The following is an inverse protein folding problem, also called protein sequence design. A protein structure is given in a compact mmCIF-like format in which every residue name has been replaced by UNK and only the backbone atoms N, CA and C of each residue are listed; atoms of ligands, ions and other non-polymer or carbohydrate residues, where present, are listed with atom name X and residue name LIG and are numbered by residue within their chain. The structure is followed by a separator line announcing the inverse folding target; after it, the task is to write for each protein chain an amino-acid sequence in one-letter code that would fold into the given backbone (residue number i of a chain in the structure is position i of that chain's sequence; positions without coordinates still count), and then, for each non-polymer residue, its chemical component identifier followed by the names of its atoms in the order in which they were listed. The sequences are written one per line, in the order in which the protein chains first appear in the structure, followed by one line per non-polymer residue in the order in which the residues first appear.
data_IF_026203823398
#
_entry.id   IF_026203823398
#
_cell.length_a   1.000
_cell.length_b   1.000
_cell.length_c   1.000
_cell.angle_alpha   90.00
_cell.angle_beta   90.00
_cell.angle_gamma   90.00
#
_symmetry.space_group_name_H-M   'P 1'
#
loop_
_entity.id
_entity.type
_entity.pdbx_description
1 polymer ?
#
# COMPACT_ATOMS: atom_id res chain seq x y z
N UNK A 1 -16.15 15.40 -67.61
CA UNK A 1 -16.46 14.23 -66.48
C UNK A 1 -14.87 14.38 -65.33
N UNK A 2 -15.16 15.30 -64.31
CA UNK A 2 -13.90 14.58 -63.59
C UNK A 2 -13.61 13.64 -62.84
N UNK A 3 -12.03 13.28 -62.43
CA UNK A 3 -11.39 12.31 -62.30
C UNK A 3 -11.63 13.08 -60.76
N UNK A 4 -12.03 12.82 -59.65
CA UNK A 4 -11.35 13.36 -58.03
C UNK A 4 -10.25 12.66 -57.86
N UNK A 5 -8.92 13.25 -57.61
CA UNK A 5 -8.26 13.14 -56.85
C UNK A 5 -8.37 12.58 -55.00
N UNK A 6 -8.53 12.09 -54.91
CA UNK A 6 -8.04 12.08 -53.15
C UNK A 6 -6.76 12.20 -52.71
N UNK A 7 -6.40 13.54 -52.27
CA UNK A 7 -5.62 13.97 -51.56
C UNK A 7 -5.48 13.14 -50.28
N UNK A 8 -4.17 11.90 -50.31
CA UNK A 8 -4.02 11.80 -48.73
C UNK A 8 -3.48 12.82 -47.79
N UNK A 9 -4.09 13.31 -47.12
CA UNK A 9 -3.78 14.05 -45.71
C UNK A 9 -2.61 13.14 -45.15
N UNK A 10 -1.20 14.00 -45.22
CA UNK A 10 -0.16 13.35 -44.39
C UNK A 10 -0.83 13.84 -43.24
N UNK A 11 -0.80 12.19 -42.46
CA UNK A 11 -0.51 12.91 -40.99
C UNK A 11 0.55 13.26 -40.08
N UNK A 12 0.19 14.65 -39.83
CA UNK A 12 1.34 15.60 -39.40
C UNK A 12 1.59 14.48 -38.06
N UNK A 13 2.81 14.08 -38.04
CA UNK A 13 3.11 13.21 -37.06
C UNK A 13 3.78 14.51 -35.96
N UNK A 14 3.10 14.74 -35.03
CA UNK A 14 3.69 15.56 -33.75
C UNK A 14 5.17 15.71 -33.51
N UNK A 15 6.20 16.51 -33.69
CA UNK A 15 7.49 16.71 -33.12
C UNK A 15 7.39 16.61 -31.50
N UNK A 16 8.12 15.51 -31.38
CA UNK A 16 8.75 14.47 -29.84
C UNK A 16 9.55 15.30 -29.60
N UNK A 17 9.94 15.61 -28.49
CA UNK A 17 11.37 16.13 -27.74
C UNK A 17 11.93 14.72 -27.40
N UNK A 18 13.09 14.30 -28.60
CA UNK A 18 13.42 12.79 -28.45
C UNK A 18 14.68 13.03 -27.40
N UNK A 19 14.61 13.76 -26.63
CA UNK A 19 16.02 14.00 -25.74
C UNK A 19 15.49 14.78 -24.34
N UNK A 20 15.75 13.69 -23.17
CA UNK A 20 15.67 14.37 -21.94
C UNK A 20 17.26 15.06 -21.36
N UNK A 21 16.76 16.19 -20.53
CA UNK A 21 18.10 16.68 -20.09
C UNK A 21 18.11 15.84 -18.93
N UNK A 22 19.80 15.53 -18.81
CA UNK A 22 20.47 15.12 -18.05
C UNK A 22 20.68 15.76 -17.08
N UNK A 23 20.51 15.36 -15.54
CA UNK A 23 20.78 16.32 -14.42
C UNK A 23 19.53 17.16 -14.16
N UNK A 24 18.20 17.35 -14.26
CA UNK A 24 17.26 18.01 -13.90
C UNK A 24 17.37 18.24 -12.60
N UNK A 25 17.25 19.38 -11.89
CA UNK A 25 17.54 19.38 -10.60
C UNK A 25 15.97 19.33 -9.82
N UNK A 26 14.71 19.12 -10.97
CA UNK A 26 13.62 18.93 -10.18
C UNK A 26 13.66 17.16 -9.96
N UNK A 27 14.11 16.48 -10.96
CA UNK A 27 14.30 15.06 -11.25
C UNK A 27 14.56 14.48 -9.47
N UNK A 28 16.14 15.50 -9.49
CA UNK A 28 17.01 15.07 -8.26
C UNK A 28 16.60 15.28 -7.08
N UNK A 29 15.87 16.34 -6.54
CA UNK A 29 15.45 16.91 -5.98
C UNK A 29 14.27 16.14 -5.07
N UNK A 30 13.27 15.71 -6.25
CA UNK A 30 12.35 14.64 -5.79
C UNK A 30 13.28 12.72 -5.82
N UNK A 31 14.13 12.28 -6.45
CA UNK A 31 14.81 11.46 -5.77
C UNK A 31 15.46 11.32 -4.37
N UNK A 32 16.03 12.45 -4.00
CA UNK A 32 16.26 12.47 -2.52
C UNK A 32 15.06 12.60 -1.87
N UNK A 33 14.04 13.09 -2.05
CA UNK A 33 13.09 13.05 -0.93
C UNK A 33 12.34 11.25 -1.13
N UNK A 34 12.22 10.99 -2.39
CA UNK A 34 12.22 9.72 -2.42
C UNK A 34 13.34 8.56 -1.95
N UNK A 35 14.28 8.88 -1.32
CA UNK A 35 15.17 8.08 -1.12
C UNK A 35 14.81 8.38 0.98
N UNK A 36 14.64 9.47 1.42
CA UNK A 36 14.52 9.87 2.46
C UNK A 36 13.12 8.59 2.97
N UNK A 37 11.85 8.86 1.86
CA UNK A 37 10.39 7.79 2.24
C UNK A 37 10.90 6.53 2.54
N UNK A 38 11.46 5.93 1.17
CA UNK A 38 11.70 4.64 0.99
C UNK A 38 12.86 3.92 2.69
N UNK A 39 13.53 4.88 3.14
CA UNK A 39 14.02 4.63 4.39
C UNK A 39 13.42 4.52 5.35
N UNK A 40 12.21 5.81 5.86
CA UNK A 40 10.98 5.65 6.23
C UNK A 40 10.59 3.91 6.28
N UNK A 41 10.60 3.59 5.30
CA UNK A 41 9.90 1.62 5.27
C UNK A 41 11.05 0.94 5.95
N UNK A 42 12.37 1.15 5.41
CA UNK A 42 13.18 -0.04 5.93
C UNK A 42 13.74 0.54 7.65
N UNK A 43 13.63 1.55 8.11
CA UNK A 43 12.88 1.55 9.62
C UNK A 43 11.69 0.54 9.89
N UNK A 44 10.16 0.95 9.63
CA UNK A 44 9.09 0.23 9.43
C UNK A 44 9.42 -1.38 9.45
N UNK A 45 10.42 -1.88 8.43
CA UNK A 45 10.66 -3.63 8.62
C UNK A 45 11.56 -3.94 9.47
N UNK A 46 12.72 -3.22 9.71
CA UNK A 46 13.61 -3.33 11.13
C UNK A 46 12.62 -3.00 11.99
N UNK A 47 11.33 -2.23 12.74
CA UNK A 47 10.81 -2.35 14.24
C UNK A 47 9.99 -3.95 13.72
N UNK A 48 9.29 -4.09 12.42
CA UNK A 48 8.63 -5.29 12.06
C UNK A 48 9.18 -6.90 12.27
N UNK A 49 10.70 -6.47 12.26
CA UNK A 49 11.49 -8.04 12.30
C UNK A 49 12.17 -7.53 13.83
N UNK A 50 11.73 -6.92 14.77
CA UNK A 50 12.17 -6.81 15.51
C UNK A 50 13.87 -6.33 16.21
N UNK A 51 13.97 -5.64 15.36
CA UNK A 51 15.42 -5.59 15.35
C UNK A 51 15.52 -3.76 16.17
N UNK A 52 14.65 -3.28 15.62
CA UNK A 52 14.33 -1.70 16.94
C UNK A 52 12.91 -1.80 17.37
N UNK A 53 12.78 -1.10 18.40
CA UNK A 53 11.56 -1.23 19.18
C UNK A 53 10.82 0.07 18.86
N UNK A 54 10.72 0.64 17.99
CA UNK A 54 9.73 1.74 18.21
C UNK A 54 8.52 1.65 17.85
N UNK A 55 8.10 2.53 18.60
CA UNK A 55 6.03 2.34 18.32
C UNK A 55 5.26 3.59 17.36
N UNK A 56 6.27 4.14 17.03
CA UNK A 56 5.58 5.60 15.99
C UNK A 56 7.06 6.44 15.29
N UNK A 57 6.38 6.92 14.33
CA UNK A 57 7.94 7.49 13.28
C UNK A 57 6.99 8.52 13.21
N UNK A 58 7.72 10.20 13.18
CA UNK A 58 7.45 11.04 12.74
C UNK A 58 8.03 11.57 11.83
N UNK A 59 7.70 11.85 10.93
CA UNK A 59 8.03 12.27 9.06
C UNK A 59 8.52 14.36 9.23
N UNK A 60 9.43 14.46 8.72
CA UNK A 60 9.57 16.39 8.75
C UNK A 60 8.75 17.13 9.78
N UNK A 61 9.30 15.96 11.30
CA UNK A 61 9.06 16.63 12.46
C UNK A 61 10.32 16.99 13.22
N UNK A 62 10.63 18.15 13.06
CA UNK A 62 11.75 18.81 13.31
C UNK A 62 13.22 17.90 12.65
N UNK A 63 13.29 16.73 12.77
CA UNK A 63 14.15 15.92 11.93
C UNK A 63 13.16 15.16 10.79
N UNK A 64 14.68 14.45 9.88
CA UNK A 64 13.79 13.64 8.37
C UNK A 64 12.71 12.89 9.24
N UNK A 65 13.32 12.03 9.87
CA UNK A 65 12.27 11.04 11.14
C UNK A 65 12.84 11.82 12.51
N UNK A 66 11.42 11.47 13.50
CA UNK A 66 12.19 11.19 14.63
C UNK A 66 11.11 9.97 14.88
N UNK A 67 11.84 8.53 15.45
CA UNK A 67 11.23 7.41 16.21
C UNK A 67 11.00 7.41 17.66
N UNK A 68 9.94 7.30 18.08
CA UNK A 68 9.35 7.36 19.39
C UNK A 68 9.87 5.90 20.00
N UNK A 69 10.41 5.72 21.20
CA UNK A 69 10.34 4.38 21.77
C UNK A 69 9.01 4.16 22.94
N UNK A 70 9.19 3.22 23.41
CA UNK A 70 8.17 2.55 24.38
C UNK A 70 8.66 3.76 25.87
N UNK A 71 10.19 3.52 26.36
CA UNK A 71 10.58 4.61 26.94
C UNK A 71 10.10 6.38 27.17
N UNK A 72 9.45 6.24 26.15
CA UNK A 72 9.18 7.76 25.32
C UNK A 72 10.27 8.96 25.06
N UNK A 73 11.32 8.24 24.98
CA UNK A 73 12.59 8.94 24.16
C UNK A 73 12.89 9.26 22.72
N UNK A 74 12.84 10.07 21.70
CA UNK A 74 13.43 9.73 20.72
C UNK A 74 14.38 9.86 20.05
N UNK A 75 14.62 8.92 19.19
CA UNK A 75 15.94 9.04 18.33
C UNK A 75 15.81 9.63 16.98
N UNK A 76 16.69 10.42 16.70
CA UNK A 76 16.46 11.31 15.67
C UNK A 76 17.19 10.74 14.60
N UNK A 77 16.44 10.89 13.41
CA UNK A 77 17.00 10.74 11.70
C UNK A 77 17.49 12.16 10.74
N UNK A 78 18.68 11.71 10.54
CA UNK A 78 18.81 12.89 9.24
C UNK A 78 19.35 11.96 7.98
N UNK A 79 18.67 11.80 7.06
CA UNK A 79 19.06 11.35 5.98
C UNK A 79 19.30 12.11 4.99
N UNK A 80 20.61 11.50 3.83
CA UNK A 80 21.42 12.43 2.96
C UNK A 80 21.84 11.44 1.80
N UNK A 81 21.42 11.96 1.08
CA UNK A 81 21.89 11.53 -0.32
C UNK A 81 22.89 12.14 -0.83
N UNK A 82 23.82 11.22 -1.26
CA UNK A 82 25.01 12.04 -1.46
C UNK A 82 25.83 11.16 -3.52
N UNK A 83 26.25 11.60 -4.58
CA UNK A 83 26.61 11.18 -5.60
C UNK A 83 27.83 10.59 -5.21
N UNK A 84 28.27 9.36 -5.98
CA UNK A 84 29.59 9.15 -6.63
C UNK A 84 30.81 9.91 -6.48
N UNK A 85 30.84 11.27 -7.34
CA UNK A 85 31.69 12.43 -7.45
C UNK A 85 31.89 13.19 -6.55
N UNK A 86 30.74 13.12 -5.18
CA UNK A 86 30.82 14.11 -4.34
C UNK A 86 32.06 12.80 -2.78
N UNK A 87 32.89 11.97 -2.91
CA UNK A 87 33.03 11.05 -1.99
C UNK A 87 32.65 10.84 -0.97
N UNK A 88 33.90 10.22 -0.04
CA UNK A 88 33.06 9.77 1.25
C UNK A 88 32.79 10.46 2.25
N UNK A 89 31.96 10.60 2.62
CA UNK A 89 31.24 11.50 4.19
C UNK A 89 32.67 12.01 5.09
N UNK A 90 32.87 12.73 5.15
CA UNK A 90 34.01 13.77 6.39
C UNK A 90 33.44 14.71 7.50
N UNK A 91 33.62 14.97 8.67
CA UNK A 91 33.40 15.77 9.66
C UNK A 91 33.45 16.97 9.06
N UNK A 92 34.04 17.02 7.98
CA UNK A 92 33.98 18.67 7.12
C UNK A 92 32.85 18.54 6.19
N UNK A 93 32.53 17.94 5.95
CA UNK A 93 31.15 17.14 4.40
C UNK A 93 29.88 18.47 5.45
N UNK A 94 29.70 19.16 4.26
CA UNK A 94 28.59 20.48 4.65
C UNK A 94 27.53 19.97 5.20
N UNK A 95 26.75 18.95 4.46
CA UNK A 95 25.65 17.95 4.80
C UNK A 95 26.03 16.96 5.84
N UNK A 96 26.76 16.78 5.84
CA UNK A 96 26.75 16.19 7.34
C UNK A 96 26.89 17.08 9.06
N UNK A 97 28.30 17.91 8.63
CA UNK A 97 28.02 19.60 9.59
C UNK A 97 26.24 19.79 10.08
N UNK A 98 26.13 20.13 8.94
CA UNK A 98 24.47 20.29 8.68
C UNK A 98 23.56 19.61 9.68
N UNK A 99 23.78 17.93 9.71
CA UNK A 99 22.90 17.45 10.27
C UNK A 99 23.21 17.48 11.32
N UNK A 100 24.51 17.75 12.09
CA UNK A 100 25.34 17.33 13.52
C UNK A 100 24.63 18.72 14.32
N UNK A 101 24.80 19.54 13.60
CA UNK A 101 24.13 20.93 13.85
C UNK A 101 22.79 20.78 14.46
N UNK A 102 21.86 20.55 13.22
CA UNK A 102 20.48 20.26 13.94
C UNK A 102 20.43 18.92 15.26
N UNK A 103 21.10 18.22 15.07
CA UNK A 103 20.87 17.29 16.25
C UNK A 103 21.49 18.34 17.63
N UNK A 104 22.32 19.38 17.49
CA UNK A 104 22.54 19.72 18.99
C UNK A 104 21.55 20.83 19.16
N UNK A 105 21.01 21.32 17.81
CA UNK A 105 19.64 22.71 18.28
C UNK A 105 18.36 21.50 18.79
N UNK A 106 18.19 20.39 18.37
CA UNK A 106 17.45 19.22 18.66
C UNK A 106 17.29 19.00 20.29
N UNK A 107 18.70 18.44 20.58
CA UNK A 107 18.88 18.36 21.79
C UNK A 107 18.86 19.58 22.83
N UNK A 108 19.20 20.61 22.26
CA UNK A 108 19.00 21.71 23.13
C UNK A 108 17.62 22.16 23.34
N UNK A 109 16.77 21.95 22.64
CA UNK A 109 15.45 22.30 22.72
C UNK A 109 14.60 21.66 23.30
N UNK A 110 14.43 20.49 23.47
CA UNK A 110 13.70 19.17 24.09
C UNK A 110 14.91 18.33 25.03
N UNK A 111 15.35 18.71 26.07
CA UNK A 111 16.62 18.29 27.03
C UNK A 111 15.62 17.05 27.24
N UNK A 112 16.42 16.07 27.79
CA UNK A 112 16.02 14.59 28.07
C UNK A 112 15.09 14.00 27.64
N UNK A 113 14.69 14.15 26.00
CA UNK A 113 13.72 13.66 25.33
C UNK A 113 14.25 12.81 24.23
N UNK A 114 15.67 12.81 24.00
CA UNK A 114 16.14 12.70 22.78
C UNK A 114 17.24 11.15 23.51
N UNK A 115 17.19 9.91 22.68
CA UNK A 115 18.01 9.19 22.24
C UNK A 115 19.23 9.21 22.27
N UNK A 116 19.11 8.52 20.60
CA UNK A 116 20.49 8.62 19.74
C UNK A 116 20.15 9.36 18.72
N UNK A 117 21.15 9.69 17.92
CA UNK A 117 21.14 10.57 16.77
C UNK A 117 22.15 9.64 15.38
N UNK A 118 21.09 9.29 14.22
CA UNK A 118 21.47 8.81 13.32
C UNK A 118 21.53 9.70 11.84
N UNK A 119 22.76 9.70 11.51
CA UNK A 119 23.06 10.12 10.00
C UNK A 119 23.20 8.61 9.00
N UNK A 120 22.15 8.83 8.08
CA UNK A 120 22.19 7.76 7.20
C UNK A 120 22.91 8.19 5.99
N UNK A 121 22.98 7.64 4.96
CA UNK A 121 23.66 7.99 3.42
C UNK A 121 23.74 6.63 2.79
N UNK A 122 23.18 6.86 1.20
CA UNK A 122 23.21 6.21 0.72
C UNK A 122 25.23 5.43 0.37
N UNK A 123 26.35 6.52 0.56
CA UNK A 123 27.30 6.97 0.81
C UNK A 123 28.20 6.40 1.55
N UNK A 124 29.35 6.19 1.62
CA UNK A 124 30.45 5.75 2.62
C UNK A 124 30.72 6.84 3.60
N UNK A 125 31.26 6.37 4.49
CA UNK A 125 32.24 7.35 5.65
C UNK A 125 33.73 6.99 4.90
N UNK A 126 34.36 8.39 4.92
CA UNK A 126 35.58 8.34 4.68
C UNK A 126 36.57 6.95 5.92
N UNK A 127 37.34 6.12 5.79
CA UNK A 127 38.09 5.32 6.30
C UNK A 127 39.60 5.21 6.39
N UNK A 128 40.07 4.94 7.73
CA UNK A 128 41.80 5.58 7.57
C UNK A 128 42.09 4.19 8.52
N UNK A 129 42.98 3.49 8.05
CA UNK A 129 43.66 2.60 8.88
C UNK A 129 44.30 3.05 10.19
N UNK A 130 44.07 2.41 11.34
CA UNK A 130 45.21 2.82 12.05
C UNK A 130 46.75 2.82 12.07
N UNK A 131 47.29 2.65 11.05
CA UNK A 131 48.50 2.89 10.66
C UNK A 131 48.66 4.10 10.36
N UNK A 132 47.45 4.58 9.53
CA UNK A 132 47.83 6.17 9.09
C UNK A 132 48.49 7.42 9.88
N UNK A 133 49.37 7.78 9.16
CA UNK A 133 50.39 9.22 9.81
C UNK A 133 49.85 10.33 8.94
N UNK A 134 48.21 10.38 8.74
CA UNK A 134 48.23 11.93 8.04
C UNK A 134 46.76 11.89 9.26
N UNK A 135 47.16 12.77 10.39
CA UNK A 135 46.48 13.39 11.16
C UNK A 135 45.30 14.10 10.63
N UNK A 136 45.70 15.20 10.27
CA UNK A 136 44.30 15.35 9.37
C UNK A 136 43.28 14.77 9.26
N UNK A 137 43.75 14.01 8.79
CA UNK A 137 42.16 13.02 7.45
C UNK A 137 41.84 12.16 9.14
N UNK A 138 42.66 11.62 10.13
CA UNK A 138 41.99 11.14 10.98
C UNK A 138 41.37 12.13 11.78
N UNK A 139 41.60 13.11 12.08
CA UNK A 139 41.13 14.06 12.68
C UNK A 139 39.64 14.08 12.20
N UNK A 140 39.12 14.25 10.96
CA UNK A 140 37.99 14.13 10.13
C UNK A 140 37.26 13.32 9.32
N UNK A 141 37.64 11.77 10.27
CA UNK A 141 37.34 10.49 9.94
C UNK A 141 35.94 10.14 10.83
N UNK A 142 34.99 10.42 10.84
CA UNK A 142 33.78 10.46 11.62
C UNK A 142 33.75 8.90 11.98
N UNK A 143 34.44 7.99 11.69
CA UNK A 143 34.45 6.55 12.75
C UNK A 143 34.91 6.77 13.92
N UNK A 144 36.61 7.12 13.76
CA UNK A 144 37.77 7.00 14.74
C UNK A 144 36.90 8.44 15.72
N UNK A 145 36.31 9.04 15.05
CA UNK A 145 36.40 10.99 16.07
C UNK A 145 35.10 9.88 16.91
N UNK A 146 33.80 9.68 16.35
CA UNK A 146 33.08 9.08 17.53
C UNK A 146 33.39 7.88 18.84
N UNK A 147 34.95 6.90 18.33
CA UNK A 147 35.06 6.07 18.65
C UNK A 147 36.11 7.31 19.74
N UNK A 148 37.03 7.96 19.27
CA UNK A 148 37.46 8.90 20.27
C UNK A 148 36.63 9.40 21.57
N UNK A 149 35.77 9.93 20.98
CA UNK A 149 34.38 10.58 21.58
C UNK A 149 33.84 9.59 23.08
N UNK A 150 33.36 8.55 22.60
CA UNK A 150 33.26 7.40 23.40
C UNK A 150 34.35 6.91 24.46
N UNK A 151 35.24 7.37 23.94
CA UNK A 151 36.46 6.95 25.08
C UNK A 151 36.52 8.00 26.02
N UNK A 152 36.40 9.14 25.66
CA UNK A 152 36.36 10.28 27.04
C UNK A 152 35.44 10.18 27.64
N UNK A 153 35.87 11.21 28.84
CA UNK A 153 34.66 11.48 29.80
C UNK A 153 34.24 12.51 29.56
N UNK A 154 34.75 13.67 28.83
CA UNK A 154 34.28 15.03 28.45
C UNK A 154 35.02 15.62 27.64
N UNK A 155 34.41 16.52 26.90
CA UNK A 155 35.19 17.50 25.58
C UNK A 155 36.81 17.37 25.72
N UNK A 156 37.03 18.07 27.33
CA UNK A 156 38.25 18.27 27.74
C UNK A 156 39.16 17.22 27.50
N UNK A 157 38.89 16.36 27.92
CA UNK A 157 39.78 15.16 27.68
C UNK A 157 40.26 14.39 26.40
N UNK A 158 39.54 15.09 25.11
CA UNK A 158 39.83 14.61 23.75
C UNK A 158 41.09 15.36 23.63
N UNK A 159 41.99 14.62 22.46
CA UNK A 159 43.32 14.65 22.43
C UNK A 159 43.58 15.33 20.94
N UNK A 160 44.05 15.72 20.56
CA UNK A 160 44.95 15.67 18.90
C UNK A 160 44.82 14.51 18.35
N UNK A 161 44.45 14.28 16.98
CA UNK A 161 44.08 15.08 16.18
C UNK A 161 42.52 15.68 16.35
N UNK A 162 42.17 14.42 16.98
CA UNK A 162 40.23 14.87 17.08
C UNK A 162 39.50 16.18 18.18
N UNK A 163 40.52 16.24 18.76
CA UNK A 163 40.47 17.88 19.66
C UNK A 163 39.92 19.05 18.76
N UNK A 164 41.42 18.99 17.94
CA UNK A 164 41.40 20.31 16.73
C UNK A 164 40.26 19.87 15.59
N UNK A 165 39.54 19.20 15.57
CA UNK A 165 38.62 19.17 14.59
C UNK A 165 36.91 19.24 14.82
N UNK A 166 37.24 18.53 16.63
CA UNK A 166 36.15 18.78 17.28
C UNK A 166 35.78 20.62 17.70
N UNK A 167 37.00 21.66 17.85
CA UNK A 167 36.93 22.82 17.87
C UNK A 167 36.58 23.32 17.06
N UNK A 168 37.02 22.53 15.79
CA UNK A 168 36.31 24.06 14.70
C UNK A 168 35.30 23.70 14.31
N UNK A 169 35.07 22.40 14.35
CA UNK A 169 32.97 21.78 14.35
C UNK A 169 32.54 22.47 15.24
N UNK A 170 32.80 22.65 16.67
CA UNK A 170 31.97 23.58 17.59
C UNK A 170 32.02 24.79 17.23
N UNK A 171 33.15 25.28 16.33
CA UNK A 171 33.07 27.03 16.20
C UNK A 171 32.28 27.41 15.37
N UNK A 172 32.51 26.13 13.71
CA UNK A 172 31.27 26.21 12.39
C UNK A 172 29.77 26.00 13.22
N UNK A 173 29.52 25.59 14.01
CA UNK A 173 28.31 25.29 14.83
C UNK A 173 27.67 26.10 15.21
N UNK A 174 28.40 26.92 16.27
CA UNK A 174 28.02 27.71 17.13
C UNK A 174 27.87 27.27 18.62
N UNK A 175 28.29 26.05 18.74
CA UNK A 175 28.02 24.81 19.65
C UNK A 175 28.52 25.04 20.95
N UNK A 176 27.97 24.52 21.93
CA UNK A 176 29.17 24.44 23.40
C UNK A 176 29.38 23.40 23.09
N UNK A 177 30.63 23.53 23.57
CA UNK A 177 31.48 22.00 23.92
C UNK A 177 30.77 20.78 24.46
N UNK A 178 29.89 20.68 25.11
CA UNK A 178 29.50 19.54 26.08
C UNK A 178 27.76 18.85 25.13
N UNK A 179 27.77 19.91 24.66
CA UNK A 179 26.42 19.86 24.12
C UNK A 179 27.14 19.10 22.68
N UNK A 180 27.88 18.98 21.80
CA UNK A 180 28.15 18.88 20.56
C UNK A 180 29.01 17.50 21.12
N UNK A 181 29.56 17.41 22.42
CA UNK A 181 30.26 15.83 22.95
C UNK A 181 28.81 15.14 23.12
N UNK A 182 28.47 15.23 23.71
CA UNK A 182 27.11 14.65 23.84
C UNK A 182 26.68 14.22 22.98
N UNK A 183 26.22 15.09 21.77
CA UNK A 183 25.35 14.97 20.89
C UNK A 183 26.42 13.78 19.79
N UNK A 184 28.04 13.89 19.44
CA UNK A 184 28.54 13.12 19.07
C UNK A 184 28.97 11.43 19.99
N UNK A 185 28.93 11.69 21.14
CA UNK A 185 29.03 10.41 21.78
C UNK A 185 27.44 9.42 21.61
N UNK A 186 26.33 9.89 21.00
CA UNK A 186 25.13 9.29 21.16
C UNK A 186 24.97 9.17 19.16
N UNK A 187 25.60 9.68 18.00
CA UNK A 187 25.89 9.98 17.23
C UNK A 187 25.90 8.84 15.95
N UNK A 188 25.17 7.83 15.62
CA UNK A 188 25.77 6.85 15.04
C UNK A 188 25.47 7.28 13.21
N UNK A 189 26.09 6.41 12.44
CA UNK A 189 26.02 6.69 10.65
C UNK A 189 26.21 5.49 10.41
N UNK A 190 25.26 5.52 9.68
CA UNK A 190 24.84 4.28 8.38
C UNK A 190 24.68 4.43 7.33
N UNK A 191 25.19 2.98 6.61
CA UNK A 191 25.11 3.25 5.12
C UNK A 191 23.85 2.39 5.05
N UNK A 192 23.13 3.57 3.96
CA UNK A 192 21.93 2.98 3.79
C UNK A 192 22.30 2.20 2.33
N UNK A 193 20.75 1.82 1.64
CA UNK A 193 20.71 1.16 0.44
C UNK A 193 21.45 2.30 -0.62
N UNK A 194 21.87 1.51 -2.29
CA UNK A 194 22.02 2.72 -3.17
C UNK A 194 21.12 3.08 -3.67
N UNK A 195 21.38 4.36 -4.25
CA UNK A 195 20.46 4.87 -4.74
C UNK A 195 19.53 4.28 -6.04
N UNK A 196 20.15 3.43 -6.56
CA UNK A 196 20.05 2.92 -7.81
C UNK A 196 18.99 1.72 -7.70
N UNK A 197 19.41 1.07 -6.56
CA UNK A 197 18.99 -0.34 -6.28
C UNK A 197 18.44 -0.85 -5.54
N UNK A 198 17.54 0.94 -4.56
CA UNK A 198 16.89 0.97 -3.49
C UNK A 198 15.58 0.47 -3.64
N UNK A 199 14.75 0.70 -4.93
CA UNK A 199 13.39 0.00 -4.90
C UNK A 199 13.56 -1.33 -4.77
N UNK A 200 14.96 -2.44 -5.00
CA UNK A 200 15.03 -3.93 -5.46
C UNK A 200 15.25 -4.06 -4.39
N UNK A 201 15.94 -3.71 -2.79
CA UNK A 201 16.80 -4.05 -2.35
C UNK A 201 15.79 -3.42 -0.84
N UNK A 202 14.88 -2.25 -1.29
CA UNK A 202 13.20 -2.03 -0.27
C UNK A 202 12.40 -3.76 -0.77
N UNK A 203 12.03 -4.10 -1.80
CA UNK A 203 11.08 -4.88 -2.21
C UNK A 203 11.70 -6.61 -1.29
N UNK A 204 13.11 -6.45 -1.98
CA UNK A 204 13.45 -8.03 -1.73
C UNK A 204 14.38 -8.16 -0.33
N UNK A 205 14.78 -7.43 0.26
CA UNK A 205 15.80 -8.00 1.72
C UNK A 205 15.00 -7.01 2.40
N UNK A 206 14.34 -5.55 2.26
CA UNK A 206 13.79 -5.47 3.69
C UNK A 206 11.93 -5.77 3.74
N UNK A 207 11.20 -5.68 2.93
CA UNK A 207 9.94 -6.28 3.11
C UNK A 207 9.44 -7.63 2.73
N UNK A 208 10.18 -7.92 1.66
CA UNK A 208 10.11 -9.51 1.33
C UNK A 208 10.54 -10.77 2.10
N UNK A 209 11.56 -9.96 3.00
CA UNK A 209 12.40 -10.44 4.08
C UNK A 209 11.18 -10.59 5.17
N UNK A 210 10.16 -10.03 5.19
CA UNK A 210 9.34 -9.96 6.51
C UNK A 210 8.77 -11.49 6.43
N UNK A 211 8.69 -12.01 7.66
CA UNK A 211 7.64 -13.47 7.62
C UNK A 211 5.65 -13.52 7.22
N UNK A 212 5.46 -12.01 7.24
CA UNK A 212 3.67 -11.74 6.89
C UNK A 212 4.30 -11.66 5.22
N UNK A 213 5.37 -10.89 4.80
CA UNK A 213 5.06 -11.08 3.62
C UNK A 213 6.09 -11.90 2.16
N UNK A 214 6.42 -13.27 2.97
CA UNK A 214 7.34 -13.70 2.55
C UNK A 214 6.66 -14.75 1.75
N UNK A 215 4.86 -14.71 1.81
CA UNK A 215 4.42 -15.51 0.65
C UNK A 215 4.15 -14.80 -0.76
N UNK A 216 4.21 -13.10 -0.77
CA UNK A 216 3.69 -12.29 -1.63
C UNK A 216 4.82 -12.46 -2.98
N UNK A 217 4.51 -12.24 -4.25
CA UNK A 217 4.94 -12.78 -5.36
C UNK A 217 5.73 -11.30 -5.81
N UNK A 218 6.71 -11.08 -7.02
CA UNK A 218 6.78 -9.59 -7.07
C UNK A 218 6.38 -8.64 -7.25
N UNK A 219 5.47 -9.14 -7.64
CA UNK A 219 4.33 -7.93 -8.48
C UNK A 219 3.54 -7.33 -7.78
N UNK A 220 3.24 -7.71 -6.87
CA UNK A 220 2.23 -7.87 -5.33
C UNK A 220 3.56 -7.36 -4.21
N UNK A 221 4.00 -7.67 -4.60
CA UNK A 221 5.50 -7.34 -2.99
C UNK A 221 5.86 -5.58 -3.60
N UNK A 222 5.88 -5.11 -4.69
CA UNK A 222 7.05 -3.80 -5.54
C UNK A 222 4.89 -3.32 -5.24
N UNK A 223 4.12 -3.64 -5.07
CA UNK A 223 2.85 -2.59 -4.84
C UNK A 223 3.04 -2.71 -3.47
N UNK A 224 3.25 -3.10 -2.70
CA UNK A 224 3.27 -3.03 -1.54
C UNK A 224 3.91 -1.87 -0.89
N UNK A 225 5.51 -2.10 -1.73
CA UNK A 225 6.35 -1.01 -1.40
C UNK A 225 6.11 0.01 -1.84
N UNK A 226 5.64 0.50 -2.52
CA UNK A 226 5.38 1.51 -3.12
C UNK A 226 4.02 2.46 -2.17
N UNK A 227 3.06 1.48 -1.99
CA UNK A 227 2.11 1.81 -1.10
C UNK A 227 2.60 2.76 0.18
N UNK A 228 3.21 2.02 0.71
CA UNK A 228 4.14 2.25 1.76
C UNK A 228 5.22 3.38 1.37
N UNK A 229 5.74 3.64 0.63
CA UNK A 229 6.49 4.80 -0.05
C UNK A 229 5.44 6.37 0.04
N UNK A 230 4.21 5.46 -0.40
CA UNK A 230 3.68 6.97 -0.59
C UNK A 230 2.75 7.01 0.68
N UNK A 231 2.17 6.53 1.29
CA UNK A 231 2.24 6.55 3.12
C UNK A 231 3.10 7.42 3.72
N UNK A 232 4.71 7.33 3.68
CA UNK A 232 5.81 8.19 3.78
C UNK A 232 5.86 9.39 3.85
N UNK A 233 5.22 9.53 2.57
CA UNK A 233 5.37 10.94 1.43
C UNK A 233 4.11 11.60 2.01
N UNK A 234 3.04 11.12 2.19
CA UNK A 234 2.07 11.80 2.50
C UNK A 234 1.72 12.10 3.78
N UNK A 235 2.61 11.57 5.05
CA UNK A 235 3.19 12.08 6.31
C UNK A 235 3.84 13.09 6.16
N UNK A 236 4.87 12.78 5.52
CA UNK A 236 6.02 14.36 5.14
C UNK A 236 5.53 15.54 4.16
N UNK A 237 4.27 15.20 3.78
CA UNK A 237 3.63 16.34 2.95
C UNK A 237 3.34 17.30 3.70
N UNK A 238 2.54 17.47 4.88
CA UNK A 238 1.60 17.94 5.81
C UNK A 238 0.31 17.86 5.09
N UNK A 239 0.18 16.44 4.69
CA UNK A 239 -1.23 16.26 3.94
C UNK A 239 -2.57 15.95 5.32
N UNK A 240 -2.84 17.19 5.63
CA UNK A 240 -3.72 17.28 6.95
C UNK A 240 -4.85 17.00 6.11
N UNK A 241 -6.11 15.68 6.38
CA UNK A 241 -7.40 16.07 5.87
C UNK A 241 -8.67 16.06 6.84
N UNK A 242 -8.11 16.34 8.48
CA UNK A 242 -9.05 16.50 9.07
C UNK A 242 -9.39 18.32 9.01
N UNK A 243 -10.44 18.22 9.34
CA UNK A 243 -11.00 19.68 9.76
C UNK A 243 -10.84 20.47 10.75
N UNK A 244 -9.74 19.98 12.07
CA UNK A 244 -9.75 20.48 12.89
C UNK A 244 -8.87 21.06 12.90
N UNK A 245 -7.72 21.09 11.66
CA UNK A 245 -6.63 21.67 11.62
C UNK A 245 -6.33 23.26 10.94
N UNK A 246 -7.83 23.57 10.96
CA UNK A 246 -8.39 25.48 10.99
C UNK A 246 -8.83 25.72 12.27
N UNK A 247 -8.25 24.76 13.19
CA UNK A 247 -9.36 25.04 14.83
C UNK A 247 -7.89 24.88 15.61
N UNK A 248 -7.26 23.76 15.51
CA UNK A 248 -5.99 23.61 16.15
C UNK A 248 -5.26 24.81 16.74
N UNK A 249 -5.47 26.00 16.19
CA UNK A 249 -5.10 27.34 17.64
C UNK A 249 -5.96 27.81 18.69
N UNK A 250 -7.64 27.46 18.58
CA UNK A 250 -8.22 27.66 18.99
C UNK A 250 -8.33 26.75 20.43
N UNK A 251 -8.45 27.61 21.63
CA UNK A 251 -8.34 26.07 23.01
C UNK A 251 -9.34 25.32 22.67
N UNK A 252 -9.69 24.51 22.11
CA UNK A 252 -10.46 23.62 22.37
C UNK A 252 -9.84 22.47 23.08
N UNK A 253 -10.46 21.91 24.41
CA UNK A 253 -9.74 20.71 25.25
C UNK A 253 -9.70 19.56 24.73
N UNK A 254 -9.44 19.31 23.61
CA UNK A 254 -8.87 18.32 22.56
C UNK A 254 -7.43 18.25 22.56
N UNK A 255 -6.94 16.68 22.72
CA UNK A 255 -5.42 16.51 23.70
C UNK A 255 -4.61 16.85 22.03
N UNK A 256 -4.79 16.23 20.95
CA UNK A 256 -4.23 16.17 19.47
C UNK A 256 -3.59 17.34 18.46
N UNK A 257 -2.52 17.74 18.39
CA UNK A 257 -2.82 18.90 17.29
C UNK A 257 -2.45 17.42 15.76
N UNK A 258 -3.80 17.97 15.01
CA UNK A 258 -3.51 17.14 13.62
C UNK A 258 -2.61 17.11 12.90
N UNK A 259 -1.96 18.51 12.71
CA UNK A 259 -0.72 18.08 12.27
C UNK A 259 0.41 17.52 12.50
N UNK A 260 0.35 17.38 13.71
CA UNK A 260 1.67 16.34 14.14
C UNK A 260 0.98 14.81 13.91
N UNK A 261 -0.40 14.67 14.68
CA UNK A 261 -1.20 13.62 14.26
C UNK A 261 -0.76 12.91 13.01
N UNK A 262 -0.80 13.97 11.89
CA UNK A 262 -0.64 13.32 10.29
C UNK A 262 0.49 13.31 9.96
N UNK A 263 1.24 13.47 10.75
CA UNK A 263 2.72 13.61 10.22
C UNK A 263 3.36 12.40 11.33
N UNK A 264 2.73 11.76 12.32
CA UNK A 264 2.95 10.33 13.05
C UNK A 264 2.25 9.07 11.96
N UNK A 265 2.89 8.26 12.04
CA UNK A 265 3.23 6.72 11.43
C UNK A 265 3.20 5.92 12.81
N UNK A 266 1.78 5.35 13.06
CA UNK A 266 1.96 4.31 14.40
C UNK A 266 2.16 3.09 13.56
N UNK A 267 3.39 2.02 14.16
CA UNK A 267 4.03 0.99 13.73
C UNK A 267 2.73 0.24 13.51
N UNK A 268 1.97 0.05 15.00
CA UNK A 268 1.53 -0.87 14.51
C UNK A 268 -0.33 -1.24 13.76
N UNK A 269 -0.49 -0.05 13.50
CA UNK A 269 -0.94 0.57 12.19
C UNK A 269 -0.95 0.15 11.16
N UNK A 270 0.57 -0.38 10.68
CA UNK A 270 0.25 -0.35 9.38
C UNK A 270 0.51 -1.82 9.13
N UNK A 271 -0.74 -1.97 8.21
CA UNK A 271 -0.87 -3.19 7.44
C UNK A 271 0.20 -3.49 6.18
N UNK A 272 1.07 -4.83 6.39
CA UNK A 272 1.61 -5.41 5.57
C UNK A 272 0.66 -6.04 4.86
N UNK A 273 -0.11 -5.81 3.77
CA UNK A 273 -0.89 -6.33 2.89
C UNK A 273 -1.01 -5.40 1.25
N UNK A 274 -0.95 -6.00 0.20
CA UNK A 274 -1.02 -5.39 -1.01
C UNK A 274 -2.43 -4.74 -0.78
N UNK A 275 -2.54 -3.60 -1.27
CA UNK A 275 -4.03 -2.91 -1.37
C UNK A 275 -4.52 -3.74 -2.81
N UNK A 276 -5.10 -4.49 -2.15
CA UNK A 276 -5.97 -5.15 -3.57
C UNK A 276 -6.65 -4.25 -4.23
N UNK A 277 -6.16 -3.71 -5.54
CA UNK A 277 -6.88 -3.15 -6.30
C UNK A 277 -8.19 -3.52 -6.21
N UNK A 278 -9.07 -1.92 -5.85
CA UNK A 278 -10.54 -2.18 -6.36
C UNK A 278 -10.12 -2.49 -7.75
N UNK A 279 -10.74 -3.33 -8.49
CA UNK A 279 -10.09 -3.39 -10.28
C UNK A 279 -11.76 -2.05 -10.69
N UNK A 280 -10.75 -1.74 -11.43
CA UNK A 280 -11.71 -1.23 -12.61
C UNK A 280 -12.81 -2.22 -13.22
N UNK A 281 -12.86 -3.32 -12.21
CA UNK A 281 -13.77 -4.50 -13.11
C UNK A 281 -15.47 -4.04 -13.20
N UNK A 282 -15.72 -3.95 -14.14
CA UNK A 282 -17.56 -3.78 -14.04
C UNK A 282 -17.99 -4.18 -13.13
N UNK A 283 -19.01 -3.19 -12.78
CA UNK A 283 -20.05 -3.73 -11.73
C UNK A 283 -20.94 -3.46 -11.92
N UNK A 284 -22.10 -4.41 -11.90
CA UNK A 284 -23.61 -4.19 -11.84
C UNK A 284 -24.30 -3.55 -11.15
N UNK A 285 -24.80 -2.42 -11.36
CA UNK A 285 -25.41 -1.16 -11.02
C UNK A 285 -26.94 -1.79 -10.17
N UNK A 286 -27.52 -0.82 -8.64
CA UNK A 286 -28.46 -0.97 -8.72
C UNK A 286 -28.83 -2.18 -7.24
N UNK A 287 -29.55 -2.10 -6.56
CA UNK A 287 -30.38 -3.19 -5.64
C UNK A 287 -30.10 -4.59 -6.20
N UNK A 288 -30.04 -5.75 -5.85
CA UNK A 288 -30.53 -7.10 -6.20
C UNK A 288 -32.20 -7.06 -6.31
N UNK A 289 -32.20 -7.92 -7.11
CA UNK A 289 -33.90 -8.30 -7.00
C UNK A 289 -34.23 -9.45 -6.58
N UNK A 290 -33.50 -10.46 -6.29
CA UNK A 290 -33.74 -11.64 -5.43
C UNK A 290 -33.99 -11.05 -3.90
N UNK A 291 -35.20 -11.63 -3.47
CA UNK A 291 -35.80 -11.38 -2.54
C UNK A 291 -35.63 -12.78 -1.52
N UNK A 292 -34.40 -12.17 -0.54
CA UNK A 292 -33.90 -13.61 0.59
C UNK A 292 -34.97 -13.23 1.97
N UNK A 293 -35.35 -14.84 2.35
CA UNK A 293 -35.71 -14.46 3.52
C UNK A 293 -37.49 -14.75 3.34
N UNK A 294 -37.78 -14.39 2.34
CA UNK A 294 -38.88 -13.94 2.08
C UNK A 294 -39.70 -15.66 1.93
N UNK A 295 -41.25 -15.78 2.38
CA UNK A 295 -41.91 -17.02 2.31
C UNK A 295 -42.05 -17.38 0.76
N UNK A 296 -41.35 -18.28 0.62
CA UNK A 296 -41.76 -18.51 -1.62
C UNK A 296 -43.48 -19.23 -1.77
N UNK A 297 -43.42 -19.36 -3.00
CA UNK A 297 -44.50 -19.62 -3.74
C UNK A 297 -44.24 -20.94 -3.40
N UNK A 298 -45.28 -21.87 -3.24
CA UNK A 298 -45.18 -23.09 -3.03
C UNK A 298 -45.28 -23.36 -4.06
N UNK A 299 -44.39 -24.79 -5.03
CA UNK A 299 -43.79 -25.47 -6.51
C UNK A 299 -43.75 -24.55 -8.03
N UNK A 300 -43.15 -23.12 -7.62
CA UNK A 300 -42.83 -22.54 -8.85
C UNK A 300 -41.91 -23.06 -9.45
N UNK A 301 -40.60 -23.41 -8.89
CA UNK A 301 -39.63 -23.81 -9.18
C UNK A 301 -40.24 -25.19 -10.23
N UNK A 302 -40.83 -25.93 -9.15
CA UNK A 302 -41.26 -27.54 -9.79
C UNK A 302 -41.72 -27.20 -11.15
N UNK A 303 -42.30 -26.93 -11.04
CA UNK A 303 -43.80 -26.33 -12.57
C UNK A 303 -42.88 -26.01 -13.63
N UNK A 304 -42.16 -25.03 -13.49
CA UNK A 304 -41.14 -24.82 -14.36
C UNK A 304 -40.17 -25.88 -15.06
N UNK A 305 -39.51 -26.58 -13.94
CA UNK A 305 -38.75 -27.84 -14.56
C UNK A 305 -39.72 -28.88 -14.92
N UNK A 306 -40.82 -29.20 -14.64
CA UNK A 306 -41.23 -30.26 -14.88
C UNK A 306 -41.85 -29.66 -16.66
N UNK A 307 -42.25 -28.63 -16.74
CA UNK A 307 -42.50 -28.10 -18.12
C UNK A 307 -41.71 -28.21 -19.37
N UNK A 308 -40.30 -27.42 -18.62
CA UNK A 308 -38.90 -27.83 -19.43
C UNK A 308 -38.42 -29.12 -19.66
N UNK A 309 -39.38 -30.19 -19.54
CA UNK A 309 -39.11 -31.74 -19.41
C UNK A 309 -37.54 -31.86 -18.28
N UNK A 310 -37.20 -30.84 -17.68
CA UNK A 310 -36.16 -31.35 -16.53
C UNK A 310 -36.20 -31.53 -14.88
N UNK A 311 -37.95 -31.69 -15.07
CA UNK A 311 -38.60 -32.19 -13.75
C UNK A 311 -37.85 -33.40 -13.15
N UNK A 312 -36.75 -34.58 -13.46
CA UNK A 312 -35.86 -35.02 -12.65
C UNK A 312 -34.78 -34.32 -12.00
N UNK A 313 -34.73 -32.93 -12.17
CA UNK A 313 -33.61 -32.21 -11.62
C UNK A 313 -34.16 -31.25 -10.25
N UNK A 314 -35.58 -31.59 -10.27
CA UNK A 314 -35.74 -30.62 -8.94
C UNK A 314 -35.42 -30.78 -7.82
N UNK A 315 -34.91 -31.68 -7.05
CA UNK A 315 -34.43 -32.21 -5.69
C UNK A 315 -33.13 -31.41 -5.93
N UNK A 316 -32.46 -31.90 -6.89
CA UNK A 316 -31.15 -30.98 -6.97
C UNK A 316 -30.48 -29.52 -7.06
N UNK A 317 -32.13 -28.78 -7.98
CA UNK A 317 -31.99 -27.08 -7.91
C UNK A 317 -32.74 -27.18 -6.28
N UNK A 318 -33.79 -27.40 -6.28
CA UNK A 318 -33.89 -26.94 -4.62
C UNK A 318 -33.00 -27.37 -3.44
N UNK A 319 -31.81 -28.01 -3.50
CA UNK A 319 -30.52 -27.84 -2.26
C UNK A 319 -29.99 -27.07 -2.94
N UNK A 320 -29.76 -27.18 -4.21
CA UNK A 320 -29.05 -25.58 -4.22
C UNK A 320 -29.55 -24.24 -4.46
N UNK A 321 -31.03 -24.12 -4.51
CA UNK A 321 -31.51 -23.18 -3.91
C UNK A 321 -31.58 -22.34 -2.52
N UNK A 322 -31.54 -23.17 -1.80
CA UNK A 322 -31.81 -23.68 -0.43
C UNK A 322 -29.81 -23.16 0.50
N UNK A 323 -29.38 -23.66 -0.19
CA UNK A 323 -27.92 -23.61 -0.36
C UNK A 323 -27.30 -22.29 -0.43
N UNK A 324 -28.02 -21.89 -1.62
CA UNK A 324 -27.89 -20.47 -2.13
C UNK A 324 -28.21 -19.45 -1.32
N UNK A 325 -29.55 -19.36 -0.93
CA UNK A 325 -30.06 -18.62 -0.10
C UNK A 325 -29.51 -18.42 1.02
N UNK A 326 -28.95 -19.73 1.91
CA UNK A 326 -28.73 -19.57 3.07
C UNK A 326 -27.41 -18.96 3.36
N UNK A 327 -26.45 -19.25 2.27
CA UNK A 327 -25.20 -18.12 2.33
C UNK A 327 -25.42 -17.02 2.05
N UNK A 328 -26.35 -16.48 0.85
CA UNK A 328 -26.37 -15.08 0.60
C UNK A 328 -27.21 -14.32 2.20
N UNK A 329 -27.90 -14.76 3.09
CA UNK A 329 -28.55 -14.52 4.17
C UNK A 329 -27.25 -14.50 5.36
N UNK A 330 -26.30 -15.48 5.29
CA UNK A 330 -25.17 -15.38 6.35
C UNK A 330 -24.20 -14.47 6.17
N UNK A 331 -23.76 -13.88 4.59
CA UNK A 331 -23.03 -12.81 4.60
C UNK A 331 -23.68 -11.71 4.86
N UNK A 332 -25.01 -11.70 4.26
CA UNK A 332 -26.02 -10.44 4.59
C UNK A 332 -26.44 -9.67 6.32
N UNK A 333 -26.05 -10.87 7.09
CA UNK A 333 -25.89 -10.95 8.37
C UNK A 333 -24.16 -10.12 9.10
N UNK A 334 -23.39 -10.77 7.85
CA UNK A 334 -22.34 -10.29 8.68
C UNK A 334 -21.75 -9.10 7.98
N UNK A 335 -22.45 -8.71 6.50
CA UNK A 335 -22.22 -7.17 6.14
C UNK A 335 -23.58 -6.91 5.30
N UNK A 336 -23.95 -6.37 5.69
CA UNK A 336 -25.50 -6.24 4.68
C UNK A 336 -25.00 -5.25 3.38
N UNK A 337 -23.94 -4.34 3.43
CA UNK A 337 -23.47 -3.34 2.15
C UNK A 337 -22.94 -3.77 0.81
N UNK A 338 -22.10 -4.84 1.51
CA UNK A 338 -20.85 -5.68 0.88
C UNK A 338 -22.04 -7.33 0.03
N UNK A 339 -22.51 -7.19 0.94
CA UNK A 339 -23.58 -8.64 0.71
C UNK A 339 -24.71 -8.36 -0.65
N UNK A 340 -25.01 -6.95 -0.27
CA UNK A 340 -26.43 -6.57 -1.18
C UNK A 340 -25.17 -6.29 -2.95
N UNK A 341 -24.32 -5.90 -2.73
CA UNK A 341 -23.46 -5.51 -3.94
C UNK A 341 -23.35 -6.72 -4.33
N UNK A 342 -22.17 -7.68 -3.95
CA UNK A 342 -21.87 -8.81 -3.99
C UNK A 342 -23.09 -9.77 -4.51
N UNK A 343 -24.17 -9.97 -3.67
CA UNK A 343 -25.76 -10.72 -4.67
C UNK A 343 -25.87 -10.14 -5.99
N UNK A 344 -26.04 -8.54 -6.26
CA UNK A 344 -26.27 -8.07 -7.40
C UNK A 344 -25.36 -8.46 -8.16
N UNK A 345 -24.07 -8.82 -8.18
CA UNK A 345 -23.37 -9.43 -9.09
C UNK A 345 -23.51 -10.64 -9.78
N UNK A 346 -23.56 -11.17 -8.35
CA UNK A 346 -23.71 -13.27 -8.97
C UNK A 346 -25.41 -13.22 -9.60
N UNK A 347 -26.07 -12.65 -8.91
CA UNK A 347 -27.71 -12.10 -9.83
C UNK A 347 -27.29 -12.11 -11.20
N UNK A 348 -27.31 -10.57 -11.91
CA UNK A 348 -27.04 -10.47 -13.02
C UNK A 348 -25.74 -11.51 -14.13
N UNK A 349 -24.91 -11.95 -13.25
CA UNK A 349 -23.99 -12.64 -14.29
C UNK A 349 -24.73 -13.82 -14.22
N UNK A 350 -25.52 -14.42 -13.67
CA UNK A 350 -26.02 -15.69 -13.47
C UNK A 350 -27.07 -15.43 -14.25
N UNK A 351 -28.43 -14.34 -14.67
CA UNK A 351 -28.85 -14.21 -15.11
C UNK A 351 -28.67 -14.07 -16.36
N UNK A 352 -27.85 -13.22 -16.73
CA UNK A 352 -27.27 -13.35 -18.40
C UNK A 352 -26.56 -14.92 -18.55
N UNK A 353 -26.40 -15.24 -18.35
CA UNK A 353 -26.12 -16.91 -18.73
C UNK A 353 -27.14 -17.67 -19.01
N UNK A 354 -28.32 -17.49 -18.22
CA UNK A 354 -29.39 -18.04 -18.04
C UNK A 354 -30.13 -17.43 -19.43
N UNK A 355 -30.29 -16.07 -19.91
CA UNK A 355 -30.45 -15.75 -21.14
C UNK A 355 -30.17 -16.00 -22.59
N UNK A 356 -29.17 -15.99 -22.11
CA UNK A 356 -28.16 -16.27 -23.35
C UNK A 356 -28.39 -17.57 -23.85
N UNK A 357 -28.33 -19.10 -22.89
CA UNK A 357 -28.55 -19.85 -23.43
C UNK A 357 -30.08 -20.21 -23.67
N UNK A 358 -31.11 -19.53 -22.81
CA UNK A 358 -32.58 -19.75 -23.36
C UNK A 358 -32.41 -19.33 -25.10
N UNK A 359 -31.88 -18.33 -25.35
CA UNK A 359 -32.00 -17.68 -26.79
C UNK A 359 -31.82 -18.95 -27.76
N UNK A 360 -30.24 -19.40 -27.32
CA UNK A 360 -29.45 -20.33 -28.06
C UNK A 360 -30.13 -21.66 -28.06
N UNK A 361 -30.99 -22.06 -27.08
CA UNK A 361 -31.28 -23.37 -26.84
C UNK A 361 -33.13 -23.30 -27.44
N UNK A 362 -33.90 -21.91 -27.35
CA UNK A 362 -35.34 -21.85 -27.41
C UNK A 362 -35.45 -22.47 -29.20
N UNK A 363 -36.03 -23.41 -28.62
CA UNK A 363 -36.77 -24.17 -29.84
C UNK A 363 -38.64 -23.87 -29.86
N UNK A 364 -39.37 -23.24 -30.52
CA UNK A 364 -40.51 -22.84 -30.32
C UNK A 364 -41.34 -24.21 -30.39
N UNK A 365 -42.40 -24.18 -29.75
CA UNK A 365 -43.48 -25.50 -29.22
C UNK A 365 -42.89 -26.93 -28.84
N UNK A 366 -41.14 -27.10 -28.94
CA UNK A 366 -40.38 -28.31 -28.33
C UNK A 366 -39.98 -28.16 -27.18
N UNK A 367 -39.66 -29.38 -26.45
CA UNK A 367 -39.06 -28.96 -25.44
C UNK A 367 -37.39 -29.21 -25.20
N UNK A 368 -36.71 -27.87 -25.05
CA UNK A 368 -35.56 -27.29 -24.83
C UNK A 368 -34.18 -27.24 -23.61
N UNK A 369 -35.74 -27.56 -22.25
CA UNK A 369 -35.04 -27.17 -20.72
C UNK A 369 -33.77 -27.75 -20.33
N UNK A 370 -33.61 -29.47 -20.98
CA UNK A 370 -32.69 -30.03 -20.69
C UNK A 370 -30.87 -29.93 -21.75
N UNK A 371 -31.57 -29.07 -22.74
CA UNK A 371 -30.27 -28.91 -23.69
C UNK A 371 -30.00 -27.33 -23.36
N UNK A 372 -30.90 -26.94 -22.52
CA UNK A 372 -30.50 -25.29 -21.75
C UNK A 372 -30.24 -25.68 -20.35
N UNK A 373 -30.04 -26.39 -19.48
CA UNK A 373 -29.52 -26.66 -18.31
C UNK A 373 -28.26 -27.22 -18.76
N UNK A 374 -28.04 -28.07 -19.45
CA UNK A 374 -26.79 -28.54 -19.85
C UNK A 374 -25.84 -27.47 -20.16
N UNK A 375 -26.23 -26.41 -21.04
CA UNK A 375 -25.46 -25.41 -21.62
C UNK A 375 -25.49 -24.30 -20.23
N UNK A 376 -26.36 -24.05 -19.57
CA UNK A 376 -26.18 -23.40 -18.41
C UNK A 376 -25.27 -24.07 -17.24
N UNK A 377 -25.37 -25.03 -17.06
CA UNK A 377 -23.92 -25.59 -16.57
C UNK A 377 -22.55 -25.49 -16.97
N UNK A 378 -22.45 -25.54 -18.24
CA UNK A 378 -21.23 -25.29 -18.76
C UNK A 378 -20.43 -23.88 -18.61
N UNK A 379 -21.56 -23.05 -18.64
CA UNK A 379 -21.30 -21.81 -18.96
C UNK A 379 -20.97 -21.11 -17.20
N UNK A 380 -22.00 -21.81 -16.62
CA UNK A 380 -21.28 -21.22 -14.87
C UNK A 380 -20.54 -21.89 -14.35
N UNK A 381 -19.65 -23.39 -15.08
CA UNK A 381 -18.69 -23.35 -14.82
C UNK A 381 -17.34 -22.53 -15.31
N UNK A 382 -17.48 -22.33 -16.32
CA UNK A 382 -16.68 -21.06 -16.93
C UNK A 382 -16.40 -19.74 -16.40
N UNK A 383 -17.77 -19.73 -16.09
CA UNK A 383 -18.10 -18.07 -15.53
C UNK A 383 -17.21 -17.92 -14.15
N UNK A 384 -17.24 -19.19 -13.33
CA UNK A 384 -16.63 -19.60 -12.15
C UNK A 384 -15.14 -18.89 -12.14
N UNK A 385 -14.47 -19.67 -13.36
CA UNK A 385 -13.29 -19.64 -13.66
C UNK A 385 -12.85 -18.14 -14.11
N UNK A 386 -14.18 -17.55 -14.80
CA UNK A 386 -13.16 -16.65 -15.76
C UNK A 386 -13.52 -15.48 -15.40
N UNK A 387 -14.65 -15.52 -14.69
CA UNK A 387 -15.26 -13.62 -13.51
C UNK A 387 -15.47 -14.26 -12.30
N UNK A 388 -14.20 -14.82 -11.69
CA UNK A 388 -13.54 -14.90 -10.28
C UNK A 388 -13.82 -13.44 -9.50
N UNK A 389 -13.37 -12.70 -10.19
CA UNK A 389 -13.24 -11.31 -9.01
C UNK A 389 -14.75 -10.67 -9.14
N UNK A 390 -15.24 -10.84 -10.38
CA UNK A 390 -16.61 -10.10 -10.17
C UNK A 390 -17.02 -10.66 -9.52
N UNK A 391 -17.54 -12.27 -9.51
CA UNK A 391 -18.49 -12.72 -8.45
C UNK A 391 -17.76 -13.03 -6.85
N UNK A 392 -16.82 -12.39 -6.43
CA UNK A 392 -16.51 -12.55 -4.66
C UNK A 392 -15.74 -14.50 -5.08
N UNK A 393 -14.81 -14.86 -5.97
CA UNK A 393 -14.84 -16.41 -5.45
C UNK A 393 -16.30 -16.87 -5.75
N UNK A 394 -17.47 -16.66 -5.78
CA UNK A 394 -18.50 -17.65 -5.83
C UNK A 394 -18.37 -19.18 -6.61
N UNK A 395 -18.54 -20.10 -5.98
CA UNK A 395 -18.22 -21.05 -6.81
C UNK A 395 -19.35 -21.83 -7.80
N UNK A 396 -19.41 -22.95 -8.25
CA UNK A 396 -20.40 -23.60 -9.39
C UNK A 396 -21.64 -23.25 -8.43
N UNK A 397 -21.92 -24.32 -7.37
CA UNK A 397 -23.04 -24.81 -6.71
C UNK A 397 -23.63 -23.50 -6.18
N UNK A 398 -22.78 -22.60 -5.69
CA UNK A 398 -23.69 -21.30 -5.49
C UNK A 398 -23.93 -20.39 -7.05
N UNK A 399 -23.85 -20.74 -7.99
CA UNK A 399 -24.08 -19.83 -9.12
C UNK A 399 -25.53 -20.75 -9.37
N UNK A 400 -25.77 -22.11 -9.74
CA UNK A 400 -26.64 -22.92 -9.84
C UNK A 400 -27.63 -22.67 -8.75
N UNK A 401 -27.63 -22.65 -7.65
CA UNK A 401 -28.52 -22.19 -6.53
C UNK A 401 -29.05 -20.91 -6.56
N UNK A 402 -28.28 -19.37 -7.42
CA UNK A 402 -28.56 -18.59 -7.88
C UNK A 402 -29.71 -18.49 -9.13
N UNK A 403 -29.30 -20.07 -10.22
CA UNK A 403 -30.37 -19.70 -11.07
C UNK A 403 -31.82 -20.24 -10.38
N UNK A 404 -31.55 -21.27 -9.77
CA UNK A 404 -32.83 -22.09 -9.16
C UNK A 404 -33.52 -20.99 -8.66
N UNK A 405 -33.08 -20.16 -7.54
CA UNK A 405 -33.51 -18.37 -7.27
C UNK A 405 -34.20 -17.68 -8.15
N UNK A 406 -33.17 -17.44 -9.15
CA UNK A 406 -34.46 -16.57 -10.29
C UNK A 406 -34.95 -17.20 -11.04
N UNK A 407 -34.99 -18.61 -11.51
CA UNK A 407 -36.67 -19.46 -11.34
C UNK A 407 -37.70 -19.40 -10.90
N UNK A 408 -37.21 -19.60 -9.22
CA UNK A 408 -38.59 -19.42 -8.69
C UNK A 408 -39.37 -18.02 -8.68
N UNK A 409 -38.32 -16.88 -8.59
CA UNK A 409 -38.78 -15.40 -8.88
C UNK A 409 -39.07 -15.06 -10.60
N UNK A 410 -39.49 -15.91 -11.25
CA UNK A 410 -40.13 -16.06 -12.57
C UNK A 410 -38.51 -15.65 -13.47
N UNK A 411 -38.11 -14.94 -13.21
CA UNK A 411 -36.62 -14.72 -14.09
C UNK A 411 -36.32 -14.92 -15.03
N UNK A 412 -36.05 -16.69 -14.73
CA UNK A 412 -35.61 -17.75 -15.34
C UNK A 412 -36.56 -18.31 -15.95
N UNK A 413 -36.53 -19.21 -17.52
CA UNK A 413 -37.51 -20.03 -17.60
C UNK A 413 -37.11 -21.06 -18.13
N UNK A 414 -36.80 -22.79 -18.65
CA UNK A 414 -36.66 -24.09 -18.90
C UNK A 414 -37.83 -24.47 -20.05
N UNK A 415 -38.79 -23.91 -20.37
CA UNK A 415 -39.61 -23.76 -20.90
C UNK A 415 -40.23 -22.58 -21.84
N UNK A 416 -40.88 -22.33 -22.83
CA UNK A 416 -41.96 -21.23 -23.03
C UNK A 416 -42.71 -21.33 -22.49
N UNK A 417 -43.15 -20.04 -21.78
CA UNK A 417 -44.19 -19.19 -20.65
C UNK A 417 -45.40 -19.81 -20.81
N UNK A 418 -45.56 -20.26 -19.19
CA UNK A 418 -46.64 -20.87 -19.21
C UNK A 418 -47.46 -20.08 -17.72
N UNK A 419 -48.90 -20.25 -17.62
CA UNK A 419 -49.50 -19.75 -16.36
C UNK A 419 -49.61 -20.85 -15.18
N UNK A 420 -48.41 -20.14 -14.09
CA UNK A 420 -47.95 -20.91 -12.99
C UNK A 420 -49.57 -21.12 -12.43
N UNK A 421 -49.97 -22.49 -11.56
CA UNK A 421 -50.99 -22.42 -10.85
C UNK A 421 -50.73 -22.38 -9.60
N UNK A 422 -51.65 -21.13 -9.22
CA UNK A 422 -51.42 -20.95 -7.74
C UNK A 422 -50.69 -19.05 -7.69
N UNK A 423 -50.30 -18.88 -8.90
CA UNK A 423 -49.76 -17.16 -8.99
C UNK A 423 -51.07 -16.06 -8.98
N UNK A 424 -50.70 -15.04 -8.18
CA UNK A 424 -52.36 -13.95 -7.63
C UNK A 424 -51.55 -13.20 -8.89
N UNK A 425 -51.98 -12.62 -9.49
CA UNK A 425 -52.42 -11.74 -10.77
C UNK A 425 -50.93 -10.50 -10.09
#
# INVERSE_FOLDING_TARGET
MCSGDIQSQEVNVHARLNTTASGDPGDETERNFRYQHQYGVVLLAAVRRGTFNYIALYCEHHEDFLAERPDGLFDGYQIKTSRPENGAWTLTSAALTKSIGRFVDLMTAFPGQLGMFVFVSNSDVDSVTLASTDEKRRGRCPGLMLEHVKSCSDANAMQPPFRNTFDSLAAELGAENAQLFEVLGRLEIVKGPSREDFDAALAQEHIGGLAECAHLAPGPLRELCNDLVARFHRAASLFVVDPDRHLAKIPSGTTDDPIITAKRIVIADVALVPRSKASDTFRYQGPPTISLGQPRPKRILEQKLERGGVGALTDYMKAREQAAEYHFLEEQAKDPLWAARHLRQVEEAVHGECLESYMARHTPEAPFGQAMFNDVSARLRTLETQRKDLLGGAPYELLMGTAALLTDDCRVWWSDRFQIEGGEE
#
